data_IF_943738122130
#
_entry.id   IF_943738122130
#
_cell.length_a   1.000
_cell.length_b   1.000
_cell.length_c   1.000
_cell.angle_alpha   90.00
_cell.angle_beta   90.00
_cell.angle_gamma   90.00
#
_symmetry.space_group_name_H-M   'P 1'
#
loop_
_entity.id
_entity.type
_entity.pdbx_description
1 polymer ?
#
# COMPACT_ATOMS: atom_id res chain seq x y z
N UNK A 1 -9.77 9.21 -55.41
CA UNK A 1 -10.17 10.98 -55.81
C UNK A 1 -11.34 10.82 -54.58
N UNK A 2 -12.06 9.59 -53.48
CA UNK A 2 -13.05 10.25 -52.86
C UNK A 2 -12.64 10.09 -51.48
N UNK A 3 -11.53 10.16 -51.57
CA UNK A 3 -11.19 10.48 -49.42
C UNK A 3 -10.81 11.48 -49.10
N UNK A 4 -10.36 12.77 -50.21
CA UNK A 4 -10.16 14.21 -49.65
C UNK A 4 -11.53 15.05 -49.44
N UNK A 5 -12.47 14.71 -49.94
CA UNK A 5 -14.01 15.15 -49.67
C UNK A 5 -14.44 14.81 -48.01
N UNK A 6 -14.13 13.65 -48.01
CA UNK A 6 -14.67 13.43 -46.39
C UNK A 6 -14.13 14.20 -45.10
N UNK A 7 -12.51 14.05 -45.23
CA UNK A 7 -11.84 15.33 -44.31
C UNK A 7 -12.47 16.78 -44.39
N UNK A 8 -12.86 17.25 -45.67
CA UNK A 8 -12.91 18.65 -45.46
C UNK A 8 -14.74 18.73 -44.81
N UNK A 9 -15.31 18.42 -45.19
CA UNK A 9 -16.93 17.89 -44.53
C UNK A 9 -16.58 17.78 -42.83
N UNK A 10 -15.64 17.03 -42.12
CA UNK A 10 -15.65 17.23 -41.19
C UNK A 10 -15.20 18.28 -40.27
N UNK A 11 -14.28 19.12 -41.03
CA UNK A 11 -13.78 20.35 -40.70
C UNK A 11 -14.77 21.25 -39.91
N UNK A 12 -16.01 21.41 -41.29
CA UNK A 12 -16.48 22.26 -41.31
C UNK A 12 -18.17 22.15 -40.33
N UNK A 13 -17.79 21.30 -39.74
CA UNK A 13 -18.62 20.98 -38.23
C UNK A 13 -18.36 21.17 -36.85
N UNK A 14 -16.90 21.27 -36.55
CA UNK A 14 -15.85 21.70 -35.62
C UNK A 14 -16.03 23.09 -35.35
N UNK A 15 -17.17 23.51 -34.44
CA UNK A 15 -17.01 25.26 -34.33
C UNK A 15 -16.11 25.40 -32.86
N UNK A 16 -15.08 24.74 -32.24
CA UNK A 16 -14.01 25.30 -32.22
C UNK A 16 -12.73 24.63 -32.17
N UNK A 17 -11.60 25.11 -32.11
CA UNK A 17 -10.22 24.14 -31.48
C UNK A 17 -10.58 23.24 -30.96
N UNK A 18 -11.23 23.09 -29.94
CA UNK A 18 -11.03 22.25 -28.82
C UNK A 18 -11.56 21.05 -29.16
N UNK A 19 -13.00 21.17 -30.04
CA UNK A 19 -13.52 19.88 -31.04
C UNK A 19 -12.47 19.28 -31.94
N UNK A 20 -11.56 19.97 -32.39
CA UNK A 20 -11.14 19.30 -33.39
C UNK A 20 -9.52 18.49 -32.75
N UNK A 21 -9.14 18.88 -31.60
CA UNK A 21 -8.73 18.15 -30.20
C UNK A 21 -9.22 17.02 -29.93
N UNK A 22 -10.42 16.72 -29.78
CA UNK A 22 -10.66 16.21 -29.22
C UNK A 22 -11.76 14.68 -30.26
N UNK A 23 -11.53 15.62 -31.45
CA UNK A 23 -12.01 14.45 -32.62
C UNK A 23 -10.78 13.11 -32.60
N UNK A 24 -9.35 14.03 -32.35
CA UNK A 24 -8.26 12.78 -32.57
C UNK A 24 -7.44 12.63 -31.15
N UNK A 25 -8.28 12.81 -30.01
CA UNK A 25 -8.12 11.73 -28.88
C UNK A 25 -8.34 10.32 -28.95
N UNK A 26 -7.49 9.40 -28.96
CA UNK A 26 -7.38 8.15 -28.78
C UNK A 26 -8.48 7.98 -28.15
N UNK A 27 -9.86 7.22 -28.04
CA UNK A 27 -10.49 6.69 -26.95
C UNK A 27 -9.80 6.34 -25.63
N UNK A 28 -10.53 6.69 -24.28
CA UNK A 28 -10.05 6.34 -23.27
C UNK A 28 -9.34 4.56 -22.72
N UNK A 29 -8.28 4.76 -22.60
CA UNK A 29 -8.04 3.25 -22.21
C UNK A 29 -8.56 2.38 -21.42
N UNK A 30 -9.11 1.60 -21.33
CA UNK A 30 -10.13 1.14 -20.72
C UNK A 30 -9.62 1.05 -19.79
N UNK A 31 -10.09 1.03 -17.92
CA UNK A 31 -9.31 0.67 -16.48
C UNK A 31 -8.45 -0.43 -16.56
N UNK A 32 -9.36 -1.47 -16.62
CA UNK A 32 -8.33 -2.71 -16.85
C UNK A 32 -7.28 -3.12 -17.16
N UNK A 33 -7.61 -2.29 -19.03
CA UNK A 33 -5.77 -2.44 -19.47
C UNK A 33 -4.63 -1.38 -19.05
N UNK A 34 -5.34 0.05 -18.40
CA UNK A 34 -4.16 0.50 -17.38
C UNK A 34 -3.78 -0.33 -16.09
N UNK A 35 -4.61 -0.73 -15.62
CA UNK A 35 -4.07 -1.55 -14.57
C UNK A 35 -3.11 -2.98 -14.85
N UNK A 36 -3.00 -3.82 -15.89
CA UNK A 36 -2.47 -4.67 -16.56
C UNK A 36 -1.16 -3.94 -16.54
N UNK A 37 -1.27 -2.97 -17.67
CA UNK A 37 0.00 -1.92 -18.00
C UNK A 37 0.76 -1.65 -16.73
N UNK A 38 0.02 -1.16 -15.89
CA UNK A 38 0.65 -0.77 -14.48
C UNK A 38 1.14 -2.06 -13.68
N UNK A 39 0.80 -3.03 -13.57
CA UNK A 39 1.33 -4.23 -13.22
C UNK A 39 2.46 -4.88 -14.06
N UNK A 40 2.36 -4.88 -15.02
CA UNK A 40 3.93 -5.17 -16.11
C UNK A 40 4.96 -4.74 -15.30
N UNK A 41 4.52 -3.12 -15.47
CA UNK A 41 5.88 -1.93 -15.06
C UNK A 41 6.01 -2.42 -13.54
N UNK A 42 5.12 -2.57 -12.68
CA UNK A 42 5.56 -2.66 -11.28
C UNK A 42 6.49 -3.93 -11.31
N UNK A 43 6.19 -4.98 -11.74
CA UNK A 43 6.76 -6.34 -11.87
C UNK A 43 8.18 -6.53 -12.48
N UNK A 44 8.04 -5.47 -13.45
CA UNK A 44 9.41 -4.99 -14.15
C UNK A 44 10.65 -4.88 -12.84
N UNK A 45 9.87 -3.42 -12.28
CA UNK A 45 10.77 -2.45 -11.34
C UNK A 45 11.35 -3.57 -10.53
N UNK A 46 10.60 -4.60 -9.96
CA UNK A 46 11.02 -5.12 -9.12
C UNK A 46 12.31 -5.86 -9.68
N UNK A 47 11.72 -7.02 -10.35
CA UNK A 47 12.65 -7.89 -10.82
C UNK A 47 14.03 -6.96 -10.99
N UNK A 48 14.07 -5.91 -11.88
CA UNK A 48 15.39 -5.11 -12.20
C UNK A 48 16.35 -4.87 -10.53
N UNK A 49 15.27 -4.17 -9.70
CA UNK A 49 15.96 -3.81 -8.40
C UNK A 49 16.52 -4.98 -7.14
N UNK A 50 15.85 -6.18 -7.58
CA UNK A 50 16.25 -7.85 -7.34
C UNK A 50 17.81 -8.16 -7.56
N UNK A 51 17.73 -7.98 -9.36
CA UNK A 51 18.81 -8.18 -9.93
C UNK A 51 20.00 -7.33 -9.39
N UNK A 52 19.69 -5.69 -9.18
CA UNK A 52 20.79 -4.75 -8.87
C UNK A 52 21.45 -5.56 -7.53
N UNK A 53 20.46 -6.20 -6.67
CA UNK A 53 21.03 -6.94 -5.29
C UNK A 53 21.62 -7.92 -5.57
N UNK A 54 21.51 -8.72 -6.39
CA UNK A 54 22.33 -10.10 -6.86
C UNK A 54 21.41 -11.32 -6.42
N UNK A 55 20.22 -11.19 -6.69
CA UNK A 55 18.86 -11.99 -6.65
C UNK A 55 18.71 -12.76 -8.08
N UNK A 56 18.18 -13.68 -8.45
CA UNK A 56 18.32 -14.30 -9.89
C UNK A 56 16.75 -14.06 -10.42
N UNK A 57 16.65 -13.02 -11.46
CA UNK A 57 15.43 -13.14 -12.47
C UNK A 57 14.30 -14.37 -12.18
N UNK A 58 14.57 -15.30 -12.75
CA UNK A 58 13.52 -16.79 -12.48
C UNK A 58 13.16 -16.76 -10.80
N UNK A 59 13.84 -16.30 -10.41
CA UNK A 59 13.45 -16.45 -8.78
C UNK A 59 12.50 -15.43 -8.18
N UNK A 60 12.30 -14.12 -8.48
CA UNK A 60 12.32 -13.20 -8.29
C UNK A 60 10.79 -13.32 -8.95
N UNK A 61 10.28 -13.22 -10.41
CA UNK A 61 9.56 -13.93 -11.10
C UNK A 61 7.94 -14.61 -10.63
N UNK A 62 8.83 -16.50 -9.95
CA UNK A 62 8.12 -17.18 -9.65
C UNK A 62 7.85 -16.62 -7.75
N UNK A 63 8.11 -15.60 -7.32
CA UNK A 63 8.22 -15.78 -6.28
C UNK A 63 6.67 -14.40 -5.85
N UNK A 64 7.44 -13.63 -7.10
CA UNK A 64 5.83 -12.42 -7.51
C UNK A 64 4.79 -13.34 -7.59
N UNK A 65 5.09 -14.47 -8.87
CA UNK A 65 3.49 -15.35 -8.79
C UNK A 65 3.11 -16.17 -7.73
N UNK A 66 3.85 -16.34 -6.48
CA UNK A 66 3.28 -17.20 -5.31
C UNK A 66 3.04 -16.09 -4.23
N UNK A 67 3.42 -14.77 -4.71
CA UNK A 67 3.08 -14.36 -3.46
C UNK A 67 1.51 -13.47 -3.96
N UNK A 68 1.37 -13.24 -5.73
CA UNK A 68 -0.24 -13.06 -5.79
C UNK A 68 -1.02 -13.91 -5.42
N UNK A 69 -0.58 -15.44 -5.65
CA UNK A 69 -1.22 -16.23 -5.55
C UNK A 69 -1.86 -16.01 -3.80
N UNK A 70 -0.76 -16.06 -2.59
CA UNK A 70 -0.98 -15.85 -1.34
C UNK A 70 -1.63 -14.60 -1.06
N UNK A 71 -1.21 -13.48 -1.55
CA UNK A 71 -2.11 -12.36 -1.07
C UNK A 71 -2.43 -11.66 -2.59
N UNK A 72 -3.44 -11.67 -2.89
CA UNK A 72 -3.88 -11.34 -4.46
C UNK A 72 -4.13 -9.90 -4.12
N UNK A 73 -3.00 -9.03 -5.48
CA UNK A 73 -2.72 -7.17 -5.80
C UNK A 73 -2.18 -6.87 -4.29
N UNK A 74 -1.52 -7.79 -3.53
CA UNK A 74 -0.20 -6.88 -2.53
C UNK A 74 0.44 -5.91 -2.95
N UNK A 75 1.21 -6.39 -4.02
CA UNK A 75 2.17 -5.59 -5.11
C UNK A 75 1.71 -3.90 -5.13
N UNK A 76 2.56 -3.56 -4.35
CA UNK A 76 2.51 -1.70 -4.26
C UNK A 76 3.38 -0.94 -4.53
N UNK A 77 4.21 -0.48 -5.15
CA UNK A 77 5.18 0.21 -5.43
C UNK A 77 5.30 1.83 -4.07
N UNK A 78 3.73 2.40 -4.49
CA UNK A 78 3.35 3.13 -3.52
C UNK A 78 3.55 2.83 -1.90
N UNK A 79 3.74 1.44 -1.64
CA UNK A 79 4.07 1.00 -0.06
C UNK A 79 5.05 0.72 0.65
N UNK A 80 5.55 0.15 -0.32
CA UNK A 80 7.12 -0.56 -0.38
C UNK A 80 7.76 -0.60 -1.62
N UNK A 81 8.97 0.21 -1.32
CA UNK A 81 10.25 0.01 -2.85
C UNK A 81 10.77 -1.69 -3.25
N UNK A 82 10.35 -1.16 -4.82
CA UNK A 82 10.91 -2.25 -5.62
C UNK A 82 11.73 -3.36 -4.81
N UNK A 83 12.88 -2.87 -4.31
CA UNK A 83 13.76 -3.57 -3.96
C UNK A 83 13.65 -4.40 -2.66
N UNK A 84 12.57 -4.02 -1.90
CA UNK A 84 12.14 -4.39 -0.59
C UNK A 84 10.84 -5.47 -0.98
N UNK A 85 10.29 -5.31 -1.80
CA UNK A 85 9.08 -6.56 -2.50
C UNK A 85 10.06 -7.62 -3.12
N UNK A 86 11.57 -7.42 -3.91
CA UNK A 86 12.21 -8.22 -4.36
C UNK A 86 12.68 -9.29 -3.67
N UNK A 87 13.36 -8.75 -2.00
CA UNK A 87 13.00 -9.66 -0.91
C UNK A 87 11.97 -10.31 0.23
N UNK A 88 11.11 -9.89 -0.63
CA UNK A 88 9.92 -11.05 0.23
C UNK A 88 9.87 -11.84 -1.13
N UNK A 89 9.69 -11.39 -2.12
CA UNK A 89 9.46 -12.82 -3.49
C UNK A 89 10.53 -13.75 -3.35
N UNK A 90 11.65 -13.23 -2.97
CA UNK A 90 12.60 -14.41 -2.96
C UNK A 90 12.82 -15.43 -1.91
N UNK A 91 12.05 -15.36 -0.73
CA UNK A 91 11.75 -15.78 0.10
C UNK A 91 9.91 -16.04 0.23
N UNK A 92 9.05 -16.81 0.07
CA UNK A 92 7.79 -16.88 0.26
C UNK A 92 7.63 -17.89 1.13
N UNK A 93 7.95 -18.73 1.40
CA UNK A 93 7.49 -19.56 2.83
C UNK A 93 7.97 -18.98 3.78
N UNK A 94 9.27 -17.99 4.28
CA UNK A 94 9.05 -16.92 5.00
C UNK A 94 7.68 -15.89 5.40
N UNK A 95 7.22 -16.08 3.89
CA UNK A 95 6.38 -14.81 4.28
C UNK A 95 4.92 -15.46 4.58
N UNK A 96 4.79 -16.70 4.00
CA UNK A 96 3.46 -17.10 4.85
C UNK A 96 3.88 -17.52 6.14
N UNK A 97 4.87 -18.23 6.56
CA UNK A 97 5.09 -18.31 8.09
C UNK A 97 4.96 -16.81 8.96
N UNK A 98 5.18 -15.62 8.33
CA UNK A 98 4.80 -14.52 8.79
C UNK A 98 3.07 -14.50 9.13
N UNK A 99 2.56 -14.57 7.89
CA UNK A 99 1.45 -14.63 8.18
C UNK A 99 0.50 -15.59 9.10
N UNK A 100 1.14 -16.59 9.23
CA UNK A 100 0.31 -17.81 10.10
C UNK A 100 0.83 -16.93 11.68
N UNK A 101 2.23 -16.92 12.02
CA UNK A 101 3.01 -15.53 12.68
C UNK A 101 1.59 -14.48 13.16
N UNK A 102 1.41 -13.80 12.06
CA UNK A 102 0.87 -12.42 12.46
C UNK A 102 -1.06 -13.01 13.03
N UNK A 103 -1.66 -13.89 12.58
CA UNK A 103 -2.86 -14.96 12.71
C UNK A 103 -2.84 -15.27 13.95
N UNK A 104 -1.77 -15.46 14.32
CA UNK A 104 -1.77 -15.93 15.46
C UNK A 104 -1.73 -15.08 16.64
N UNK A 105 -0.50 -14.17 16.61
CA UNK A 105 -0.73 -13.14 17.59
C UNK A 105 -2.15 -11.99 17.24
N UNK A 106 -2.96 -11.84 16.81
CA UNK A 106 -3.99 -11.05 16.56
C UNK A 106 -5.25 -11.83 15.61
N UNK A 107 -5.60 -13.07 16.35
CA UNK A 107 -6.62 -14.09 16.17
C UNK A 107 -7.92 -13.44 15.53
N UNK A 108 -8.53 -12.81 16.16
CA UNK A 108 -9.47 -11.99 15.04
C UNK A 108 -9.20 -11.28 14.45
N UNK A 109 -8.45 -10.62 14.24
CA UNK A 109 -8.05 -9.84 12.70
C UNK A 109 -7.83 -10.21 11.55
N UNK A 110 -8.24 -9.49 10.76
CA UNK A 110 -8.24 -9.62 9.10
C UNK A 110 -6.46 -9.38 9.18
N UNK A 111 -5.88 -10.66 8.89
CA UNK A 111 -4.43 -9.59 8.45
C UNK A 111 -4.08 -9.86 7.28
N UNK A 112 -4.79 -10.42 6.10
CA UNK A 112 -4.74 -9.42 4.91
C UNK A 112 -4.78 -7.84 4.41
N UNK A 113 -5.69 -8.11 4.75
CA UNK A 113 -6.21 -6.42 5.42
C UNK A 113 -5.37 -5.90 5.57
N UNK A 114 -4.59 -5.77 7.27
CA UNK A 114 -3.77 -5.43 7.42
C UNK A 114 -1.94 -5.25 6.94
N UNK A 115 -1.62 -6.68 6.04
CA UNK A 115 -0.35 -6.39 5.24
C UNK A 115 -0.70 -6.21 4.16
N UNK A 116 -1.85 -5.86 3.12
CA UNK A 116 -2.25 -4.99 2.00
C UNK A 116 -1.95 -3.74 2.76
N UNK A 117 -2.62 -3.09 3.69
CA UNK A 117 -2.31 -2.00 4.04
C UNK A 117 -0.75 -1.48 4.59
N UNK A 118 -0.31 -2.61 5.42
CA UNK A 118 1.43 -2.31 6.06
C UNK A 118 1.96 -3.34 4.99
N UNK A 119 2.40 -3.16 3.77
CA UNK A 119 3.10 -4.61 3.26
C UNK A 119 4.74 -4.86 4.25
N UNK A 120 5.34 -3.74 4.39
CA UNK A 120 6.46 -4.13 5.48
C UNK A 120 6.69 -4.37 6.71
N UNK A 121 5.74 -5.09 6.97
CA UNK A 121 5.59 -6.34 8.04
C UNK A 121 5.90 -7.51 7.29
N UNK A 122 6.18 -8.12 5.78
CA UNK A 122 6.66 -9.33 5.52
C UNK A 122 8.25 -8.76 5.55
N UNK A 123 9.03 -7.68 5.81
CA UNK A 123 10.48 -7.91 5.91
C UNK A 123 10.82 -7.56 7.55
N UNK A 124 10.02 -7.75 8.80
CA UNK A 124 9.95 -7.92 9.97
C UNK A 124 10.37 -9.53 10.13
N UNK A 125 11.32 -9.41 10.95
CA UNK A 125 11.72 -10.91 11.58
C UNK A 125 10.43 -11.42 12.56
N UNK A 126 10.91 -12.48 12.56
CA UNK A 126 9.50 -13.22 13.34
C UNK A 126 9.47 -13.16 14.77
N UNK A 127 10.67 -12.91 15.56
CA UNK A 127 11.15 -12.59 16.78
C UNK A 127 10.50 -11.35 16.79
N UNK A 128 10.95 -9.88 16.01
CA UNK A 128 10.68 -8.56 16.32
C UNK A 128 8.84 -8.37 15.82
N UNK A 129 8.15 -9.34 15.07
CA UNK A 129 6.53 -8.86 15.50
C UNK A 129 5.91 -9.78 16.46
N UNK A 130 6.47 -10.66 17.10
CA UNK A 130 6.05 -11.12 18.38
C UNK A 130 5.92 -10.07 19.81
N UNK A 131 7.21 -9.34 19.89
CA UNK A 131 7.56 -8.06 20.44
C UNK A 131 7.00 -7.44 20.51
N UNK A 132 7.10 -7.03 19.39
CA UNK A 132 6.23 -5.52 18.98
C UNK A 132 4.62 -5.98 19.35
N UNK A 133 4.09 -7.10 18.45
CA UNK A 133 2.85 -7.59 18.78
C UNK A 133 2.41 -7.43 20.79
N UNK A 134 3.06 -8.20 21.16
CA UNK A 134 2.66 -8.17 22.78
C UNK A 134 2.61 -6.57 23.75
N UNK A 135 3.60 -5.94 22.89
CA UNK A 135 3.36 -4.66 23.38
C UNK A 135 2.59 -3.79 22.86
N UNK A 136 1.77 -4.12 21.43
CA UNK A 136 0.88 -3.75 20.79
C UNK A 136 -0.56 -3.86 21.91
N UNK A 137 -0.75 -5.26 22.03
CA UNK A 137 -1.42 -5.27 22.64
C UNK A 137 -1.37 -5.17 24.46
N UNK A 138 -0.01 -4.93 25.34
CA UNK A 138 -0.22 -3.60 26.24
C UNK A 138 -0.73 -2.75 26.29
N UNK A 139 -0.40 -1.93 25.40
CA UNK A 139 -0.78 -0.69 24.84
C UNK A 139 -2.71 -0.56 25.14
N UNK A 140 -2.96 -1.36 23.94
CA UNK A 140 -4.39 -1.91 23.84
C UNK A 140 -5.01 -2.52 25.18
N UNK A 141 -4.81 -2.84 26.12
CA UNK A 141 -5.34 -3.82 27.19
C UNK A 141 -6.53 -3.48 28.02
N UNK A 142 -6.86 -1.78 27.69
CA UNK A 142 -8.27 -1.50 27.77
C UNK A 142 -8.91 -1.42 26.67
N UNK A 143 -8.88 -1.73 25.66
CA UNK A 143 -9.48 -2.13 24.72
C UNK A 143 -10.49 -3.25 24.56
N UNK A 144 -11.46 -3.17 24.29
CA UNK A 144 -12.47 -4.27 24.13
C UNK A 144 -12.23 -4.86 22.99
N UNK A 145 -12.07 -4.50 21.91
CA UNK A 145 -11.60 -5.55 20.70
C UNK A 145 -10.32 -5.00 19.88
N UNK A 146 -9.14 -4.55 20.63
CA UNK A 146 -8.01 -4.16 19.89
C UNK A 146 -7.81 -4.82 18.40
N UNK A 147 -8.10 -5.79 17.72
CA UNK A 147 -7.99 -6.08 16.23
C UNK A 147 -8.50 -5.15 15.42
N UNK A 148 -10.30 -4.81 15.94
CA UNK A 148 -10.54 -3.86 15.02
C UNK A 148 -10.29 -2.43 14.76
N UNK A 149 -9.35 -1.96 15.91
CA UNK A 149 -8.52 -0.51 15.80
C UNK A 149 -7.54 -0.99 15.02
N UNK A 150 -6.73 -2.21 15.06
CA UNK A 150 -6.03 -2.36 13.89
C UNK A 150 -5.78 -2.57 12.48
N UNK A 151 -6.97 -3.28 11.98
CA UNK A 151 -7.92 -3.42 11.14
C UNK A 151 -8.00 -2.04 10.57
N UNK A 152 -8.72 -1.34 10.92
CA UNK A 152 -9.38 0.05 10.79
C UNK A 152 -8.08 0.97 10.42
N UNK A 153 -6.94 0.80 11.43
CA UNK A 153 -5.55 1.67 10.91
C UNK A 153 -4.34 0.92 11.04
N UNK A 154 -3.97 0.16 10.03
CA UNK A 154 -2.58 -0.59 10.16
C UNK A 154 -1.27 -0.50 10.36
N UNK A 155 -1.45 1.00 10.23
CA UNK A 155 -0.38 1.84 10.73
C UNK A 155 -0.09 1.65 12.43
N UNK A 156 -0.97 1.63 13.08
CA UNK A 156 -0.59 1.47 14.34
C UNK A 156 -0.01 0.12 14.43
N UNK A 157 -0.15 -0.95 13.71
CA UNK A 157 0.47 -2.10 14.26
C UNK A 157 2.26 -1.57 14.37
N UNK A 158 2.50 -0.91 14.92
CA UNK A 158 3.53 -0.35 15.09
C UNK A 158 3.88 0.29 16.67
N UNK A 159 4.49 -0.39 17.59
CA UNK A 159 4.25 0.34 19.13
C UNK A 159 4.56 1.65 19.65
N UNK A 160 5.79 2.08 18.27
CA UNK A 160 6.15 3.37 18.72
C UNK A 160 5.13 3.99 18.23
N UNK A 161 4.26 4.18 16.45
CA UNK A 161 3.20 4.98 16.25
C UNK A 161 2.30 4.83 17.35
N UNK A 162 1.75 3.86 18.32
CA UNK A 162 0.54 3.55 18.45
C UNK A 162 1.00 4.42 19.90
N UNK A 163 1.88 4.30 20.74
CA UNK A 163 1.93 4.96 21.80
C UNK A 163 2.50 6.67 21.83
N UNK A 164 2.48 6.87 20.65
CA UNK A 164 2.61 8.17 19.95
C UNK A 164 1.26 8.52 19.77
N UNK A 165 0.49 8.07 19.18
CA UNK A 165 -0.66 8.47 18.90
C UNK A 165 -1.44 8.61 20.57
N UNK A 166 -1.81 7.25 21.12
CA UNK A 166 -1.93 7.52 22.11
C UNK A 166 -1.97 8.49 23.25
N UNK A 167 -0.81 8.97 23.27
CA UNK A 167 0.24 10.32 23.97
C UNK A 167 -1.10 11.64 23.22
N UNK A 168 -1.02 12.00 21.96
CA UNK A 168 -1.49 12.76 21.60
C UNK A 168 -3.17 12.81 21.60
N UNK A 169 -3.59 11.66 21.64
CA UNK A 169 -5.00 11.38 21.82
C UNK A 169 -5.39 11.75 23.12
N UNK A 170 -4.39 11.77 24.44
CA UNK A 170 -4.52 12.26 25.86
C UNK A 170 -4.23 13.48 26.22
N UNK A 171 -3.60 14.13 25.52
CA UNK A 171 -3.35 15.66 24.70
C UNK A 171 -4.48 16.49 24.64
N UNK A 172 -4.84 15.95 23.62
CA UNK A 172 -6.39 16.76 22.62
C UNK A 172 -7.43 16.42 23.29
N UNK A 173 -7.58 15.17 24.37
CA UNK A 173 -8.80 14.80 24.84
C UNK A 173 -8.54 14.60 26.32
N UNK A 174 -8.08 15.89 27.10
CA UNK A 174 -7.81 15.54 28.30
C UNK A 174 -9.36 14.98 29.31
N UNK A 175 -8.75 14.20 30.05
CA UNK A 175 -10.42 13.61 30.88
C UNK A 175 -10.75 12.22 30.15
N UNK A 176 -10.57 11.65 29.18
CA UNK A 176 -11.08 10.75 28.25
C UNK A 176 -9.85 9.63 27.99
N UNK A 177 -10.35 8.28 28.17
CA UNK A 177 -9.20 7.79 28.14
C UNK A 177 -9.12 6.92 26.35
N UNK A 178 -8.05 7.52 26.11
CA UNK A 178 -7.77 7.47 24.88
C UNK A 178 -7.67 6.11 24.12
N UNK A 179 -7.38 5.18 24.71
CA UNK A 179 -7.79 3.81 24.02
C UNK A 179 -9.43 3.30 23.81
N UNK A 180 -10.37 3.69 24.63
CA UNK A 180 -11.83 3.59 24.37
C UNK A 180 -12.11 4.54 23.08
N UNK A 181 -11.59 5.93 23.49
CA UNK A 181 -11.69 6.74 22.28
C UNK A 181 -11.38 6.24 20.80
N UNK A 182 -9.71 5.77 20.54
CA UNK A 182 -9.39 5.36 19.55
C UNK A 182 -10.36 3.85 18.80
N UNK A 183 -11.15 3.45 20.21
CA UNK A 183 -11.77 1.57 19.71
C UNK A 183 -13.00 2.62 19.24
N UNK A 184 -13.37 3.85 19.29
CA UNK A 184 -14.79 4.39 19.65
C UNK A 184 -15.03 4.82 17.70
N UNK A 185 -13.51 5.59 17.57
CA UNK A 185 -13.24 6.59 16.38
C UNK A 185 -11.52 6.27 15.70
N UNK A 186 -11.69 4.98 15.24
CA UNK A 186 -10.60 4.70 14.53
C UNK A 186 -9.65 5.63 13.58
N UNK A 187 -10.89 6.08 12.99
CA UNK A 187 -10.79 7.23 12.20
C UNK A 187 -10.12 8.66 12.65
N UNK A 188 -10.30 9.23 13.98
CA UNK A 188 -9.92 10.00 14.48
C UNK A 188 -8.63 10.67 14.29
N UNK A 189 -7.92 9.63 13.92
CA UNK A 189 -6.08 9.94 13.57
C UNK A 189 -6.13 10.26 12.34
N UNK A 190 -6.65 10.38 11.34
CA UNK A 190 -7.04 10.92 10.01
C UNK A 190 -7.20 12.29 10.48
N UNK A 191 -7.71 13.11 11.22
CA UNK A 191 -8.52 14.24 11.11
C UNK A 191 -7.43 15.30 12.32
N UNK A 192 -6.10 14.61 13.22
CA UNK A 192 -5.55 15.33 14.34
C UNK A 192 -3.88 15.35 13.26
N UNK A 193 -3.79 15.23 11.74
CA UNK A 193 -2.79 15.45 11.34
C UNK A 193 -1.71 14.79 12.04
N UNK A 194 -1.80 13.53 12.21
CA UNK A 194 -1.05 12.48 12.19
C UNK A 194 0.63 12.69 11.84
N UNK A 195 1.49 13.09 12.86
CA UNK A 195 3.06 13.06 12.08
C UNK A 195 3.45 11.80 11.49
N UNK A 196 2.39 10.05 12.15
CA UNK A 196 2.52 9.41 10.60
C UNK A 196 2.23 9.24 9.64
N UNK A 197 1.59 10.50 9.46
CA UNK A 197 1.78 10.85 7.65
C UNK A 197 3.13 11.56 7.22
N UNK A 198 4.13 11.60 8.12
CA UNK A 198 5.14 12.34 7.85
C UNK A 198 6.68 11.25 6.87
N UNK A 199 6.28 10.03 7.63
CA UNK A 199 7.31 9.00 6.50
C UNK A 199 7.15 9.13 5.24
N UNK A 200 5.72 9.30 4.75
CA UNK A 200 5.37 9.53 3.57
C UNK A 200 6.32 10.80 2.32
N UNK A 201 6.65 11.47 2.98
CA UNK A 201 7.02 12.35 2.48
C UNK A 201 8.90 12.98 2.15
N UNK A 202 8.93 12.57 3.18
CA UNK A 202 10.95 12.65 3.26
C UNK A 202 12.03 11.82 2.37
N UNK A 203 11.62 10.61 1.97
CA UNK A 203 12.29 9.85 1.16
C UNK A 203 11.61 9.43 -0.11
N UNK A 204 10.27 10.19 -0.31
CA UNK A 204 9.66 9.35 -1.47
C UNK A 204 8.83 10.26 -2.06
N UNK A 205 9.42 10.87 -3.16
CA UNK A 205 9.02 12.03 -3.67
C UNK A 205 9.76 13.04 -5.29
N UNK A 206 10.81 11.94 -5.04
CA UNK A 206 11.16 12.32 -6.04
C UNK A 206 11.18 11.19 -7.66
N UNK A 207 10.25 11.39 -8.52
CA UNK A 207 9.83 10.70 -9.46
C UNK A 207 10.30 11.84 -10.24
N UNK A 208 11.34 11.39 -10.67
CA UNK A 208 12.12 12.27 -11.72
C UNK A 208 11.33 12.35 -13.29
N UNK A 209 10.97 13.24 -13.22
CA UNK A 209 9.94 13.83 -14.40
C UNK A 209 11.06 14.62 -14.75
N UNK A 210 11.93 13.94 -15.87
CA UNK A 210 12.91 14.52 -16.75
C UNK A 210 12.55 14.15 -17.94
N UNK A 211 12.45 15.42 -18.62
CA UNK A 211 12.09 15.69 -20.27
C UNK A 211 12.79 15.17 -21.36
#
# INVERSE_FOLDING_TARGET
MQHADTMQTRYEQAYSMSQLYAAERPAPIPLDEHERRRQVKDVAEVVEAGRRKGLAEPRIREGLTQLDALLPGVLSLHRMKPGDWAAVAADTVAVAEKIILLKSLYPSADIFRIVFRKPRLLLMTPARLQSDAQEILRLLSSAANPAAILEATPDLVDPLSLSRCLASLKSAFPGTDPVALLQRHPDILSNLGSEAAVELTADYGELSTKD
#
